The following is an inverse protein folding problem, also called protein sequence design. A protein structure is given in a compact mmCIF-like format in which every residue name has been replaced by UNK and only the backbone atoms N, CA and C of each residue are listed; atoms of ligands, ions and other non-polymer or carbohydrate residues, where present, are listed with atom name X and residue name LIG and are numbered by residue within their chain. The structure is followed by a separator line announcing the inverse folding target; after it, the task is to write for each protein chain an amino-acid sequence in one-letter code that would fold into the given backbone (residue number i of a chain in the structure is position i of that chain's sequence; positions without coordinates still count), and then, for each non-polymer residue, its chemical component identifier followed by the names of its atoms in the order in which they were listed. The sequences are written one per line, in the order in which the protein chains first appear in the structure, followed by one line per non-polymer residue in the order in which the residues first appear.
data_IF_150669354292
#
_entry.id   IF_150669354292
#
_cell.length_a   1.000
_cell.length_b   1.000
_cell.length_c   1.000
_cell.angle_alpha   90.00
_cell.angle_beta   90.00
_cell.angle_gamma   90.00
#
_symmetry.space_group_name_H-M   'P 1'
#
loop_
_entity.id
_entity.type
_entity.pdbx_description
1 polymer ?
#
# COMPACT_ATOMS: atom_id res chain seq x y z
N UNK A 1 0.33 5.41 9.62
CA UNK A 1 0.64 4.53 8.72
C UNK A 1 2.84 4.26 8.90
N UNK A 2 2.60 3.46 8.58
CA UNK A 2 4.56 3.03 8.15
C UNK A 2 4.92 2.78 7.03
N UNK A 3 6.09 3.21 7.23
CA UNK A 3 6.40 3.16 5.21
C UNK A 3 8.15 2.68 5.65
N UNK A 4 8.28 1.76 4.41
CA UNK A 4 10.13 1.27 4.49
C UNK A 4 10.67 1.54 3.17
N UNK A 5 11.63 2.10 3.06
CA UNK A 5 12.47 2.37 2.17
C UNK A 5 13.29 1.78 1.49
N UNK A 6 13.37 1.61 0.05
CA UNK A 6 14.19 0.10 -0.39
C UNK A 6 14.75 1.03 -1.51
N UNK A 7 16.16 0.80 -2.13
CA UNK A 7 16.90 0.85 -3.20
C UNK A 7 17.23 -0.45 -3.79
N UNK A 8 16.97 -0.89 -4.99
CA UNK A 8 17.68 -1.89 -5.60
C UNK A 8 17.39 -3.41 -5.25
N UNK A 9 15.65 -3.36 -4.45
CA UNK A 9 15.35 -4.34 -3.55
C UNK A 9 16.08 -4.41 -2.01
N UNK A 10 16.75 -3.95 -1.82
CA UNK A 10 17.30 -3.89 -0.44
C UNK A 10 16.45 -2.94 0.48
N UNK A 11 16.27 -3.28 1.66
CA UNK A 11 15.73 -2.29 3.00
C UNK A 11 16.61 -1.40 3.14
N UNK A 12 16.59 -0.31 2.98
CA UNK A 12 17.21 0.75 4.03
C UNK A 12 17.03 1.89 4.95
N UNK A 13 17.06 1.30 5.73
CA UNK A 13 17.14 1.79 7.35
C UNK A 13 15.90 1.00 8.20
N UNK A 14 15.02 2.09 9.48
CA UNK A 14 14.07 1.20 9.88
C UNK A 14 12.53 1.62 9.25
N UNK A 15 12.02 1.09 9.41
CA UNK A 15 10.35 1.56 9.07
C UNK A 15 10.02 2.88 9.65
N UNK A 16 9.44 3.96 9.27
CA UNK A 16 8.98 5.12 9.61
C UNK A 16 7.93 5.30 10.16
N UNK A 17 7.24 5.92 10.88
CA UNK A 17 6.02 5.51 11.61
C UNK A 17 5.26 6.84 11.46
N UNK A 18 4.73 7.00 10.24
CA UNK A 18 3.57 8.43 10.19
C UNK A 18 3.02 8.67 11.19
N UNK A 19 3.00 9.43 12.02
CA UNK A 19 2.29 10.06 13.14
C UNK A 19 1.21 11.64 12.74
N UNK A 20 1.75 12.04 11.78
CA UNK A 20 0.82 13.51 10.88
C UNK A 20 -0.20 12.55 10.23
N UNK A 21 -1.30 13.13 9.53
CA UNK A 21 -2.00 13.38 8.55
C UNK A 21 -1.21 13.25 7.14
N UNK A 22 -0.44 14.09 7.26
CA UNK A 22 0.64 14.33 5.82
C UNK A 22 1.48 13.93 6.47
N UNK A 23 2.62 13.07 4.61
CA UNK A 23 3.60 13.00 5.09
C UNK A 23 4.18 13.33 3.90
N UNK A 24 5.65 13.83 3.41
CA UNK A 24 6.36 14.38 2.71
C UNK A 24 7.34 13.44 2.03
N UNK A 25 7.56 12.54 1.22
CA UNK A 25 8.52 11.28 0.82
C UNK A 25 9.37 12.06 -0.19
N UNK A 26 10.27 12.42 -0.03
CA UNK A 26 11.24 12.86 -1.49
C UNK A 26 12.46 11.32 -1.67
N UNK A 27 12.86 10.99 -2.37
CA UNK A 27 13.56 10.12 -3.15
C UNK A 27 15.14 10.09 -2.02
N UNK A 28 14.94 10.32 -1.10
CA UNK A 28 16.24 10.63 -0.07
C UNK A 28 15.62 10.22 1.09
N UNK A 29 16.89 9.33 2.23
CA UNK A 29 16.24 9.19 3.41
C UNK A 29 15.84 9.75 4.37
N UNK A 30 16.60 11.22 4.11
CA UNK A 30 15.97 12.42 4.77
C UNK A 30 14.32 13.51 4.46
N UNK A 31 13.62 13.57 5.17
CA UNK A 31 12.60 14.34 4.74
C UNK A 31 13.14 16.02 4.12
N UNK A 32 12.92 16.19 2.36
CA UNK A 32 13.23 17.42 2.28
C UNK A 32 12.64 17.37 0.88
N UNK A 33 11.47 17.73 1.03
CA UNK A 33 10.46 18.29 -0.56
C UNK A 33 10.52 17.69 -1.26
N UNK A 34 10.02 16.19 -2.24
CA UNK A 34 9.51 15.89 -2.99
C UNK A 34 7.89 14.99 -3.20
N UNK A 35 7.37 14.95 -2.71
CA UNK A 35 5.86 13.54 -2.65
C UNK A 35 5.41 13.80 -1.66
N UNK A 36 3.81 14.04 -1.36
CA UNK A 36 2.94 14.30 -0.31
C UNK A 36 1.97 13.12 -0.53
N UNK A 37 1.88 12.58 0.69
CA UNK A 37 1.06 11.45 1.55
C UNK A 37 -0.23 12.87 1.90
N UNK A 38 -1.29 12.41 1.87
CA UNK A 38 -2.27 12.95 2.83
C UNK A 38 -3.32 12.32 3.33
N UNK A 39 -4.07 12.27 4.28
CA UNK A 39 -5.27 11.50 5.26
C UNK A 39 -6.54 12.52 4.93
N UNK A 40 -7.73 12.42 4.45
CA UNK A 40 -8.77 13.69 4.73
C UNK A 40 -9.61 12.41 4.81
N UNK A 41 -10.69 12.76 5.71
CA UNK A 41 -12.42 12.03 5.61
C UNK A 41 -12.12 10.54 5.47
N UNK A 42 -11.03 10.10 6.03
CA UNK A 42 -11.21 8.77 5.86
C UNK A 42 -10.35 8.02 4.49
N UNK A 43 -10.09 8.80 4.03
CA UNK A 43 -8.60 8.80 2.24
C UNK A 43 -7.50 9.20 2.40
N UNK A 44 -6.76 8.55 1.64
CA UNK A 44 -5.50 8.77 1.30
C UNK A 44 -5.11 9.01 0.45
N UNK A 45 -4.00 10.23 -0.52
CA UNK A 45 -3.86 10.43 -1.67
C UNK A 45 -2.45 10.40 -1.51
N UNK A 46 -1.77 10.18 -2.90
CA UNK A 46 -0.35 10.51 -3.36
C UNK A 46 -0.41 11.58 -3.96
N UNK A 47 0.29 12.74 -3.84
CA UNK A 47 0.59 13.62 -5.26
C UNK A 47 1.64 14.05 -5.11
N UNK A 48 2.19 14.02 -6.45
CA UNK A 48 3.44 14.24 -7.30
C UNK A 48 3.42 15.23 -7.27
N UNK A 49 4.49 15.93 -6.42
CA UNK A 49 5.39 17.00 -5.90
C UNK A 49 7.05 17.28 -7.03
N UNK A 50 7.08 16.27 -7.21
CA UNK A 50 8.91 16.21 -7.73
C UNK A 50 8.08 16.43 -9.37
N UNK A 51 9.17 16.86 -10.14
CA UNK A 51 9.42 17.59 -11.88
C UNK A 51 9.28 15.09 -12.62
N UNK A 52 9.82 14.79 -11.83
CA UNK A 52 9.88 13.35 -12.11
C UNK A 52 8.26 12.68 -11.75
N UNK A 53 7.43 11.32 -12.91
CA UNK A 53 6.51 11.20 -12.22
C UNK A 53 6.83 10.10 -11.06
N UNK A 54 5.82 9.43 -10.36
CA UNK A 54 5.84 8.70 -9.42
C UNK A 54 5.22 7.18 -10.07
N UNK A 55 5.21 6.30 -9.77
CA UNK A 55 4.48 5.05 -9.95
C UNK A 55 4.02 4.22 -8.76
N UNK A 56 2.75 3.86 -8.57
CA UNK A 56 1.51 3.87 -7.57
C UNK A 56 1.02 2.40 -7.98
N UNK A 57 1.24 1.48 -6.86
CA UNK A 57 0.47 -0.01 -6.70
C UNK A 57 -0.31 0.33 -5.64
N UNK A 58 -1.51 0.44 -6.23
CA UNK A 58 -2.53 0.38 -4.80
C UNK A 58 -3.76 -0.60 -5.06
N UNK A 59 -3.84 -1.71 -4.50
CA UNK A 59 -4.70 -2.95 -5.07
C UNK A 59 -6.01 -1.95 -4.73
N UNK A 60 -6.33 -1.38 -3.60
CA UNK A 60 -7.62 -0.91 -2.72
C UNK A 60 -8.23 0.07 -4.04
N UNK A 61 -7.19 0.75 -4.68
CA UNK A 61 -7.44 1.90 -5.59
C UNK A 61 -7.94 0.55 -6.84
N UNK A 62 -6.75 -0.07 -7.15
CA UNK A 62 -7.21 -1.09 -8.67
C UNK A 62 -8.61 -1.69 -8.46
N UNK A 63 -9.17 -2.22 -7.48
CA UNK A 63 -9.89 -2.50 -7.08
C UNK A 63 -11.00 -1.94 -8.02
N UNK A 64 -11.39 -0.24 -6.79
CA UNK A 64 -12.15 0.53 -7.66
C UNK A 64 -12.68 0.86 -9.15
N UNK A 65 -11.17 0.28 -9.51
CA UNK A 65 -11.46 0.92 -11.12
C UNK A 65 -11.70 -0.19 -11.70
N UNK A 66 -11.75 -1.84 -11.22
CA UNK A 66 -11.96 -2.67 -12.01
C UNK A 66 -10.78 -3.35 -12.83
N UNK A 67 -9.78 -2.78 -12.10
CA UNK A 67 -8.12 -3.40 -12.33
C UNK A 67 -7.69 -4.53 -11.97
N UNK A 68 -6.68 -4.72 -12.68
CA UNK A 68 -5.80 -6.10 -12.41
C UNK A 68 -5.39 -5.79 -10.97
N UNK A 69 -5.17 -6.56 -9.59
CA UNK A 69 -4.57 -6.02 -8.56
C UNK A 69 -3.36 -5.53 -8.17
N UNK A 70 -2.35 -6.25 -9.52
CA UNK A 70 -1.00 -5.55 -9.97
C UNK A 70 -0.63 -4.47 -10.57
N UNK A 71 -1.78 -4.25 -11.14
CA UNK A 71 -1.86 -2.59 -11.99
C UNK A 71 -1.24 -1.76 -11.54
N UNK A 72 -0.32 -0.62 -12.06
CA UNK A 72 0.85 0.63 -11.59
C UNK A 72 -0.08 1.55 -12.08
N UNK A 73 -0.22 2.17 -11.48
CA UNK A 73 -0.60 3.45 -12.09
C UNK A 73 0.31 4.64 -11.99
N UNK A 74 0.59 5.17 -12.97
CA UNK A 74 1.46 6.22 -13.15
C UNK A 74 0.76 7.32 -12.66
N UNK A 75 1.12 8.40 -11.63
CA UNK A 75 0.81 9.80 -11.24
C UNK A 75 2.28 10.86 -11.80
N UNK A 76 1.65 11.86 -12.78
CA UNK A 76 3.01 12.75 -13.25
C UNK A 76 2.94 13.99 -12.54
N UNK A 77 4.21 14.56 -12.74
CA UNK A 77 4.16 15.78 -11.88
C UNK A 77 2.85 16.76 -11.70
N UNK A 78 2.74 17.48 -10.36
CA UNK A 78 1.97 18.37 -10.26
C UNK A 78 0.23 17.59 -10.67
N UNK A 79 0.10 15.83 -10.18
CA UNK A 79 -1.25 15.28 -10.46
C UNK A 79 -1.08 14.55 -9.16
N UNK A 80 -2.42 14.50 -8.76
CA UNK A 80 -2.50 13.37 -7.65
C UNK A 80 -3.75 12.32 -7.75
N UNK A 81 -3.74 11.57 -7.00
CA UNK A 81 -4.19 10.46 -6.84
C UNK A 81 -5.25 9.68 -5.84
N UNK A 82 -6.35 9.50 -5.15
CA UNK A 82 -6.97 9.00 -4.44
C UNK A 82 -6.17 7.47 -4.48
N UNK A 83 -5.24 6.81 -3.55
CA UNK A 83 -4.58 5.75 -3.66
C UNK A 83 -5.27 4.38 -2.36
N UNK A 84 -6.19 5.03 -1.49
CA UNK A 84 -6.90 4.31 -0.22
C UNK A 84 -8.59 4.90 0.18
N UNK A 85 -9.47 4.05 0.19
CA UNK A 85 -10.45 4.81 1.16
C UNK A 85 -10.93 3.83 1.93
N UNK A 86 -11.21 4.24 2.91
CA UNK A 86 -11.25 3.64 3.97
C UNK A 86 -13.18 3.34 4.09
N UNK A 87 -13.80 3.61 3.30
CA UNK A 87 -15.42 2.99 3.41
C UNK A 87 -15.31 2.00 2.31
N UNK A 88 -14.54 1.99 1.27
CA UNK A 88 -14.53 1.32 0.35
C UNK A 88 -14.00 0.25 1.22
N UNK A 89 -12.76 -0.14 1.88
CA UNK A 89 -11.78 -1.17 2.72
C UNK A 89 -12.80 -2.02 3.19
N UNK A 90 -13.76 -1.10 4.33
CA UNK A 90 -14.99 -1.43 5.63
C UNK A 90 -16.01 -2.46 4.51
N UNK A 91 -16.53 -2.12 3.64
CA UNK A 91 -17.43 -3.02 3.05
C UNK A 91 -16.59 -3.73 2.28
N UNK A 92 -16.02 -4.11 1.69
CA UNK A 92 -15.33 -5.16 1.61
C UNK A 92 -14.42 -6.38 2.54
N UNK A 93 -14.45 -5.54 3.46
CA UNK A 93 -14.31 -6.45 5.32
C UNK A 93 -15.40 -6.87 5.74
N UNK A 94 -16.44 -6.35 5.47
CA UNK A 94 -17.72 -7.03 5.75
C UNK A 94 -18.39 -7.83 5.01
N UNK A 95 -18.06 -7.74 3.80
CA UNK A 95 -18.34 -9.00 3.20
C UNK A 95 -17.16 -10.26 3.18
N UNK A 96 -15.88 -10.09 3.07
CA UNK A 96 -15.09 -11.18 3.46
C UNK A 96 -15.37 -12.01 4.62
N UNK A 97 -16.18 -11.36 5.75
CA UNK A 97 -16.19 -11.56 6.69
C UNK A 97 -17.40 -13.09 6.70
N UNK A 98 -18.05 -13.18 5.75
CA UNK A 98 -19.19 -14.59 5.35
C UNK A 98 -17.93 -14.97 4.85
N UNK A 99 -17.42 -15.22 4.05
CA UNK A 99 -16.48 -15.95 3.14
C UNK A 99 -15.39 -16.88 3.94
N UNK A 100 -14.94 -16.33 5.37
CA UNK A 100 -14.26 -17.11 6.59
C UNK A 100 -13.06 -16.16 6.43
N UNK A 101 -11.92 -17.19 7.75
CA UNK A 101 -10.81 -16.58 7.56
C UNK A 101 -9.93 -15.91 6.69
N UNK A 102 -9.70 -17.30 5.90
CA UNK A 102 -8.64 -16.87 4.58
C UNK A 102 -9.02 -15.72 4.04
N UNK A 103 -10.23 -15.78 3.77
CA UNK A 103 -10.34 -14.25 2.77
C UNK A 103 -10.62 -12.86 3.59
N UNK A 104 -11.17 -12.89 5.13
CA UNK A 104 -10.14 -11.71 5.60
C UNK A 104 -8.89 -11.62 5.62
N UNK A 105 -8.06 -12.62 5.87
CA UNK A 105 -6.74 -12.49 5.93
C UNK A 105 -6.00 -11.72 4.70
N UNK A 106 -6.70 -12.34 3.80
CA UNK A 106 -6.14 -11.89 2.31
C UNK A 106 -6.11 -10.36 2.09
N UNK A 107 -7.43 -10.14 2.77
CA UNK A 107 -7.50 -8.06 2.92
C UNK A 107 -5.99 -7.66 3.23
N UNK A 108 -5.34 -8.27 3.97
CA UNK A 108 -3.87 -7.43 4.41
C UNK A 108 -3.20 -7.24 3.20
N UNK A 109 -3.54 -7.66 1.75
CA UNK A 109 -2.71 -7.01 0.94
C UNK A 109 -3.62 -5.90 0.60
N UNK A 110 -4.34 -5.56 0.77
CA UNK A 110 -4.98 -4.20 0.22
C UNK A 110 -4.66 -2.79 1.12
N UNK A 111 -3.91 -2.99 2.04
CA UNK A 111 -3.36 -2.27 3.45
C UNK A 111 -2.09 -1.90 2.97
N UNK A 112 -1.38 -2.36 1.81
CA UNK A 112 0.22 -2.25 1.10
C UNK A 112 -0.16 -1.51 0.12
N UNK A 113 0.80 -0.47 0.57
CA UNK A 113 0.90 0.42 -0.81
C UNK A 113 2.37 0.37 -1.21
N UNK A 114 2.51 0.30 -2.40
CA UNK A 114 4.07 0.47 -2.73
C UNK A 114 3.98 1.22 -4.45
N UNK A 115 5.59 1.94 -4.29
CA UNK A 115 5.58 3.17 -4.68
C UNK A 115 6.94 3.68 -4.93
N UNK A 116 6.83 3.81 -6.37
CA UNK A 116 8.31 3.86 -7.10
C UNK A 116 8.57 5.26 -7.47
N UNK A 117 9.49 5.82 -7.52
CA UNK A 117 10.70 7.14 -7.84
C UNK A 117 10.89 7.02 -8.92
N UNK A 118 10.63 8.20 -9.90
CA UNK A 118 10.56 7.70 -11.85
C UNK A 118 11.28 7.01 -12.50
N UNK A 119 10.80 5.50 -12.23
CA UNK A 119 11.22 4.49 -13.09
C UNK A 119 9.59 3.76 -12.71
N UNK A 120 8.61 3.39 -13.55
CA UNK A 120 7.59 2.63 -13.63
C UNK A 120 8.13 1.08 -13.63
N UNK A 121 7.45 0.22 -12.88
CA UNK A 121 7.17 -1.05 -13.24
C UNK A 121 5.69 -1.83 -13.43
N UNK A 122 5.67 -3.42 -13.76
CA UNK A 122 4.44 -3.92 -13.79
C UNK A 122 4.63 -4.47 -15.40
N UNK A 123 3.15 -4.30 -15.71
CA UNK A 123 2.75 -5.38 -17.16
C UNK A 123 3.37 -4.39 -18.58
N UNK A 124 3.22 -2.92 -18.20
CA UNK A 124 3.47 -1.61 -19.41
C UNK A 124 5.06 -1.13 -19.55
N UNK A 125 5.92 -2.22 -18.46
CA UNK A 125 7.16 -1.50 -18.29
C UNK A 125 8.23 -2.56 -18.51
N UNK A 126 8.92 -1.54 -18.86
CA UNK A 126 10.90 -2.93 -18.83
C UNK A 126 10.85 -3.63 -17.67
N UNK A 127 10.52 -2.77 -16.54
CA UNK A 127 11.02 -3.31 -14.89
C UNK A 127 9.59 -4.51 -14.35
N UNK A 128 9.57 -5.35 -14.49
CA UNK A 128 8.31 -6.43 -14.11
C UNK A 128 8.19 -6.25 -12.78
N UNK A 129 9.23 -5.96 -11.75
CA UNK A 129 8.71 -6.05 -10.26
C UNK A 129 9.09 -5.16 -9.70
N UNK A 130 8.85 -4.37 -8.83
CA UNK A 130 9.42 -3.69 -8.04
C UNK A 130 10.38 -3.08 -7.63
N UNK A 131 11.31 -4.57 -7.05
CA UNK A 131 12.68 -4.67 -6.84
C UNK A 131 13.46 -3.85 -7.55
N UNK A 132 13.25 -4.58 -8.93
CA UNK A 132 13.74 -3.85 -10.24
C UNK A 132 14.14 -2.20 -10.23
N UNK A 133 13.18 -1.48 -9.52
CA UNK A 133 13.53 0.36 -9.27
C UNK A 133 14.14 0.55 -8.75
N UNK A 134 15.02 1.33 -9.41
CA UNK A 134 15.97 1.72 -8.20
C UNK A 134 15.93 2.34 -6.75
N UNK A 135 14.68 3.08 -6.98
CA UNK A 135 13.93 4.02 -5.71
C UNK A 135 12.47 3.85 -5.39
N UNK A 136 12.15 2.92 -4.15
CA UNK A 136 10.64 2.72 -4.10
C UNK A 136 10.21 2.93 -2.31
N UNK A 137 9.39 3.23 -1.95
CA UNK A 137 8.45 2.74 -0.88
C UNK A 137 7.48 1.56 -0.55
N UNK A 138 7.87 0.65 0.55
CA UNK A 138 6.25 0.12 0.83
C UNK A 138 5.47 1.06 2.12
N UNK A 139 4.49 1.50 1.62
CA UNK A 139 3.31 2.01 2.85
C UNK A 139 2.71 0.78 3.27
N UNK A 140 2.29 1.04 4.66
CA UNK A 140 1.84 0.25 5.59
C UNK A 140 0.36 0.54 6.20
N UNK A 141 -0.68 0.77 5.69
CA UNK A 141 -2.02 1.56 6.49
C UNK A 141 -2.60 0.64 7.94
N UNK A 142 -1.94 1.56 8.70
CA UNK A 142 -1.77 0.79 10.49
C UNK A 142 -3.54 0.85 10.36
N UNK A 143 -4.38 1.82 10.21
CA UNK A 143 -5.68 1.58 10.49
C UNK A 143 -6.44 0.43 10.46
N UNK A 144 -6.70 0.51 8.80
CA UNK A 144 -7.00 -0.67 8.37
C UNK A 144 -6.52 -2.15 8.42
N UNK A 145 -5.16 -2.26 8.89
CA UNK A 145 -4.61 -3.20 9.33
C UNK A 145 -4.85 -3.57 11.23
N UNK A 146 -5.50 -2.65 11.49
CA UNK A 146 -6.05 -2.91 13.24
C UNK A 146 -7.59 -3.58 12.71
N UNK A 147 -7.81 -3.03 11.79
CA UNK A 147 -9.48 -3.56 11.62
C UNK A 147 -9.59 -4.90 11.36
N UNK A 148 -8.27 -5.35 10.53
CA UNK A 148 -8.57 -6.91 9.93
C UNK A 148 -8.23 -7.74 11.88
N UNK A 149 -7.38 -7.20 12.37
CA UNK A 149 -6.65 -7.76 13.23
C UNK A 149 -7.70 -8.27 14.41
N UNK A 150 -8.80 -7.17 14.55
CA UNK A 150 -9.93 -6.87 15.14
C UNK A 150 -10.92 -8.09 14.46
N UNK A 151 -11.01 -8.00 13.68
CA UNK A 151 -12.45 -9.04 12.99
C UNK A 151 -11.61 -10.49 13.10
N UNK A 152 -10.42 -10.75 12.49
CA UNK A 152 -9.43 -11.88 12.54
C UNK A 152 -9.61 -13.05 13.92
N UNK A 153 -9.45 -12.03 15.08
CA UNK A 153 -9.69 -12.13 16.68
C UNK A 153 -10.91 -12.76 17.15
N UNK A 154 -11.90 -12.12 16.40
CA UNK A 154 -13.36 -12.42 16.89
C UNK A 154 -13.66 -13.66 16.29
N UNK A 155 -13.40 -14.05 15.11
CA UNK A 155 -13.46 -15.18 14.18
C UNK A 155 -13.21 -16.85 14.89
N UNK A 156 -11.78 -16.69 15.72
CA UNK A 156 -11.36 -17.65 16.09
C UNK A 156 -10.09 -17.95 15.49
N UNK A 157 -9.12 -18.83 15.97
CA UNK A 157 -8.01 -19.13 15.34
C UNK A 157 -8.81 -20.20 14.10
N UNK A 158 -8.02 -20.18 12.78
CA UNK A 158 -8.08 -20.94 11.79
C UNK A 158 -8.12 -22.55 12.34
N UNK A 159 -9.35 -23.31 11.76
CA UNK A 159 -9.67 -25.17 12.06
C UNK A 159 -8.26 -25.69 11.36
N UNK A 160 -7.09 -24.93 10.96
CA UNK A 160 -6.31 -25.68 10.48
C UNK A 160 -5.46 -26.13 11.76
N UNK A 161 -5.77 -27.30 12.58
CA UNK A 161 -4.88 -27.93 13.29
C UNK A 161 -3.32 -28.11 11.94
N UNK A 162 -2.10 -27.00 11.85
CA UNK A 162 -0.57 -27.62 11.98
C UNK A 162 -0.77 -29.00 12.52
N UNK A 163 -0.86 -30.40 12.15
CA UNK A 163 0.00 -31.44 12.30
C UNK A 163 1.42 -30.91 12.16
N UNK A 164 2.16 -31.07 13.12
CA UNK A 164 3.28 -30.42 13.56
C UNK A 164 3.70 -31.84 13.13
N UNK A 165 3.89 -32.79 11.84
CA UNK A 165 4.49 -33.82 11.52
C UNK A 165 4.39 -33.88 9.91
N UNK A 166 5.29 -33.21 9.23
CA UNK A 166 6.13 -34.60 8.22
C UNK A 166 7.48 -33.53 7.37
#
# INVERSE_FOLDING_TARGET
MSITYYEEGKRIGDPFNVKSHYLLVDGYPSPSSEERFYYIGGEVYCECLSDAAVFVQSPNCNQRHGWHPTTVCKIPPNCNLKIFNNAEFAAQLAESVEKGYEAVFALTRLCTIRISFVKGWGADYRRQTIDATPCWIEAHLNGPLQWIDRVLRSMGAPMMAHSSFT
#
